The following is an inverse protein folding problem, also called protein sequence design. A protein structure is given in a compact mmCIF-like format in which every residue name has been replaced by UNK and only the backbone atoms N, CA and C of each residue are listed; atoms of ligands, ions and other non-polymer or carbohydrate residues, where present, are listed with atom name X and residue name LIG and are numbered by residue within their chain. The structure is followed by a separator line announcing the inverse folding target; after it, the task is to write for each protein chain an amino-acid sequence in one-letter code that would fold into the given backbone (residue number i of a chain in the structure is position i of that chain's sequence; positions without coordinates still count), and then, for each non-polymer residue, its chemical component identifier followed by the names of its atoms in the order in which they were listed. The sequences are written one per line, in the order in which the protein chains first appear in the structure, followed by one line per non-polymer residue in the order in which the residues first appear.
data_IF_583539220226
#
_entry.id   IF_583539220226
#
_cell.length_a   1.000
_cell.length_b   1.000
_cell.length_c   1.000
_cell.angle_alpha   90.00
_cell.angle_beta   90.00
_cell.angle_gamma   90.00
#
_symmetry.space_group_name_H-M   'P 1'
#
loop_
_entity.id
_entity.type
_entity.pdbx_description
1 polymer ?
#
# COMPACT_ATOMS: atom_id res chain seq x y z
N UNK A 1 -15.81 6.49 -9.38
CA UNK A 1 -15.24 7.00 -10.49
C UNK A 1 -13.67 6.12 -10.12
N UNK A 2 -13.41 7.01 -11.27
CA UNK A 2 -11.88 5.84 -11.39
C UNK A 2 -11.01 7.40 -12.11
N UNK A 3 -9.71 7.54 -11.52
CA UNK A 3 -9.14 8.10 -11.34
C UNK A 3 -8.25 7.88 -12.78
N UNK A 4 -7.74 9.01 -13.23
CA UNK A 4 -7.03 8.52 -14.69
C UNK A 4 -5.39 9.31 -14.13
N UNK A 5 -4.30 7.98 -15.06
CA UNK A 5 -3.23 8.78 -14.93
C UNK A 5 -3.25 10.10 -15.07
N UNK A 6 -3.90 10.66 -15.92
CA UNK A 6 -3.72 12.01 -15.74
C UNK A 6 -3.74 12.83 -15.11
N UNK A 7 -4.39 12.79 -14.31
CA UNK A 7 -5.55 13.37 -13.08
C UNK A 7 -4.12 14.07 -12.23
N UNK A 8 -3.48 12.61 -12.14
CA UNK A 8 -2.33 12.96 -11.34
C UNK A 8 -0.85 13.31 -11.48
N UNK A 9 0.14 13.84 -10.36
CA UNK A 9 1.40 13.95 -10.75
C UNK A 9 1.92 13.01 -11.33
N UNK A 10 2.90 13.34 -12.34
CA UNK A 10 3.87 12.30 -12.94
C UNK A 10 4.55 11.74 -12.11
N UNK A 11 5.14 10.44 -11.66
CA UNK A 11 6.32 9.77 -11.75
C UNK A 11 6.84 10.47 -10.25
N UNK A 12 8.55 10.94 -10.56
CA UNK A 12 9.20 11.61 -9.74
C UNK A 12 8.24 12.65 -8.77
N UNK A 13 7.37 13.43 -8.89
CA UNK A 13 6.68 14.13 -8.35
C UNK A 13 5.64 13.15 -7.55
N UNK A 14 5.07 12.37 -7.52
CA UNK A 14 4.28 11.60 -6.94
C UNK A 14 4.55 10.43 -5.70
N UNK A 15 3.85 11.14 -4.25
CA UNK A 15 3.86 9.64 -3.65
C UNK A 15 2.77 9.05 -2.99
N UNK A 16 2.53 7.75 -2.84
CA UNK A 16 1.03 7.20 -2.56
C UNK A 16 1.38 6.68 -1.26
N UNK A 17 0.34 6.52 -0.69
CA UNK A 17 0.63 5.93 0.88
C UNK A 17 -1.08 5.20 0.35
N UNK A 18 -1.19 3.96 0.58
CA UNK A 18 -2.42 2.60 0.35
C UNK A 18 -2.27 2.15 1.43
N UNK A 19 -3.46 1.64 1.53
CA UNK A 19 -4.19 0.63 2.84
C UNK A 19 -5.14 -0.34 1.96
N UNK A 20 -4.59 -1.30 1.40
CA UNK A 20 -5.37 -2.08 0.10
C UNK A 20 -6.46 -2.88 0.65
N UNK A 21 -7.17 -3.06 0.49
CA UNK A 21 -8.49 -4.34 1.07
C UNK A 21 -8.09 -5.87 0.55
N UNK A 22 -7.80 -6.11 1.56
CA UNK A 22 -7.65 -7.72 2.22
C UNK A 22 -7.69 -8.81 1.27
N UNK A 23 -8.92 -8.67 0.69
CA UNK A 23 -9.80 -9.81 -0.28
C UNK A 23 -9.30 -11.35 0.67
N UNK A 24 -9.57 -11.77 -0.40
CA UNK A 24 -9.07 -13.52 0.02
C UNK A 24 -7.75 -13.66 -0.65
N UNK A 25 -6.74 -14.35 0.18
CA UNK A 25 -5.34 -14.60 -0.14
C UNK A 25 -4.34 -13.37 -0.39
N UNK A 26 -5.00 -12.17 -0.46
CA UNK A 26 -4.52 -11.19 -0.82
C UNK A 26 -4.61 -10.52 -2.08
N UNK A 27 -5.95 -11.58 -3.08
CA UNK A 27 -5.80 -11.64 -4.36
C UNK A 27 -6.39 -9.65 -4.98
N UNK A 28 -7.35 -9.23 -3.67
CA UNK A 28 -7.56 -8.03 -3.98
C UNK A 28 -6.86 -6.72 -3.69
N UNK A 29 -6.02 -6.94 -2.36
CA UNK A 29 -4.73 -6.11 -2.45
C UNK A 29 -3.73 -5.88 -3.40
N UNK A 30 -3.35 -7.59 -4.21
CA UNK A 30 -2.66 -7.64 -5.33
C UNK A 30 -3.18 -6.80 -6.47
N UNK A 31 -4.17 -6.29 -6.83
CA UNK A 31 -5.23 -6.55 -8.02
C UNK A 31 -5.25 -4.49 -8.04
N UNK A 32 -5.17 -4.10 -6.69
CA UNK A 32 -5.14 -2.93 -6.18
C UNK A 32 -4.10 -2.23 -6.41
N UNK A 33 -3.11 -2.73 -5.96
CA UNK A 33 -1.74 -2.34 -5.63
C UNK A 33 -1.21 -2.30 -7.72
N UNK A 34 -1.40 -3.17 -8.33
CA UNK A 34 -0.99 -3.11 -9.67
C UNK A 34 -1.66 -1.90 -10.13
N UNK A 35 -2.87 -1.73 -10.03
CA UNK A 35 -3.61 -0.56 -10.68
C UNK A 35 -2.81 0.94 -10.11
N UNK A 36 -2.40 0.79 -8.80
CA UNK A 36 -1.27 2.19 -8.58
C UNK A 36 -0.21 2.17 -8.93
N UNK A 37 0.66 1.35 -9.20
CA UNK A 37 1.64 0.97 -10.47
C UNK A 37 1.53 1.85 -11.59
N UNK A 38 0.11 1.54 -12.37
CA UNK A 38 0.21 2.41 -13.45
C UNK A 38 0.63 4.03 -13.25
N UNK A 39 0.13 4.72 -12.09
CA UNK A 39 0.71 6.12 -11.82
C UNK A 39 2.45 5.79 -11.84
N UNK A 40 2.90 5.13 -11.25
CA UNK A 40 4.89 5.57 -11.36
C UNK A 40 4.85 5.74 -10.57
N UNK A 41 4.24 5.95 -9.28
CA UNK A 41 4.77 6.91 -8.06
C UNK A 41 6.13 6.82 -7.89
N UNK A 42 7.14 7.66 -7.42
CA UNK A 42 7.64 7.97 -7.02
C UNK A 42 8.83 7.00 -5.51
N UNK A 43 7.30 7.08 -4.76
CA UNK A 43 7.30 6.42 -3.25
C UNK A 43 6.03 5.89 -3.25
N UNK A 44 6.41 4.72 -2.66
CA UNK A 44 5.21 3.73 -2.60
C UNK A 44 4.90 3.49 -0.94
N UNK A 45 4.38 3.92 -0.10
CA UNK A 45 4.04 3.45 0.68
C UNK A 45 3.15 2.20 1.27
N UNK A 46 3.15 1.15 1.37
CA UNK A 46 1.83 -0.11 1.49
C UNK A 46 1.67 -0.47 3.30
N UNK A 47 0.88 -0.34 3.71
CA UNK A 47 0.18 -0.98 4.47
C UNK A 47 -0.85 -2.47 4.08
N UNK A 48 -0.14 -3.91 4.03
CA UNK A 48 -0.59 -4.85 3.55
C UNK A 48 -0.60 -5.96 4.59
N UNK A 49 -1.19 -7.49 4.26
CA UNK A 49 -1.01 -8.92 4.66
C UNK A 49 0.30 -9.38 4.03
N UNK A 50 1.33 -10.09 4.75
CA UNK A 50 2.24 -10.64 4.66
C UNK A 50 2.19 -11.65 3.41
N UNK A 51 0.93 -12.30 2.77
CA UNK A 51 0.53 -13.06 1.75
C UNK A 51 0.80 -11.91 0.88
N UNK A 52 0.83 -10.42 0.15
CA UNK A 52 1.21 -9.78 -0.78
C UNK A 52 2.12 -10.12 -1.30
N UNK A 53 2.03 -9.57 -3.38
CA UNK A 53 3.24 -9.49 -3.44
C UNK A 53 4.24 -8.73 -3.57
N UNK A 54 5.39 -9.47 -3.30
CA UNK A 54 6.95 -8.09 -2.91
C UNK A 54 6.66 -7.41 -4.74
N UNK A 55 6.99 -6.17 -4.01
CA UNK A 55 7.06 -5.27 -5.04
C UNK A 55 8.70 -5.08 -5.52
N UNK A 56 9.21 -5.40 -4.63
CA UNK A 56 11.19 -5.50 -5.11
C UNK A 56 11.29 -7.25 -5.74
N UNK A 57 10.48 -8.09 -6.06
CA UNK A 57 10.51 -9.01 -6.18
C UNK A 57 9.47 -9.09 -7.75
N UNK A 58 8.96 -8.13 -8.32
CA UNK A 58 8.67 -8.14 -9.68
C UNK A 58 9.15 -8.32 -10.68
N UNK A 59 8.60 -8.15 -12.10
CA UNK A 59 9.83 -7.94 -13.40
C UNK A 59 10.35 -6.65 -13.72
N UNK A 60 9.42 -5.47 -12.92
CA UNK A 60 9.67 -4.42 -13.27
C UNK A 60 9.54 -4.10 -11.75
N UNK A 61 10.98 -3.82 -10.52
CA UNK A 61 11.18 -3.97 -9.27
C UNK A 61 10.89 -2.46 -8.49
N UNK A 62 10.43 -2.17 -7.28
CA UNK A 62 10.70 -1.14 -6.84
C UNK A 62 11.87 -1.44 -5.67
N UNK A 63 12.66 -0.64 -5.54
CA UNK A 63 13.85 -0.49 -4.12
C UNK A 63 13.02 -0.47 -3.19
N UNK A 64 13.37 -1.66 -1.88
CA UNK A 64 12.88 -2.11 -0.77
C UNK A 64 13.74 -0.51 -0.33
N UNK A 65 12.90 0.04 0.25
CA UNK A 65 13.78 1.22 1.14
C UNK A 65 13.59 1.34 2.64
N UNK A 66 12.40 0.34 3.15
CA UNK A 66 12.31 -0.01 4.27
C UNK A 66 11.10 -1.02 4.72
N UNK A 67 11.12 -1.87 5.50
CA UNK A 67 9.85 -2.72 5.69
C UNK A 67 10.07 -3.13 7.65
N UNK A 68 8.46 -2.89 8.26
CA UNK A 68 8.20 -2.98 9.10
C UNK A 68 7.32 -4.03 9.32
N UNK A 69 7.92 -5.09 9.95
CA UNK A 69 7.04 -6.62 10.11
C UNK A 69 5.94 -6.48 11.59
N UNK A 70 7.06 -6.12 12.69
CA UNK A 70 6.69 -6.29 13.77
C UNK A 70 5.70 -5.42 14.79
N UNK A 71 5.80 -3.71 14.16
CA UNK A 71 4.89 -2.80 14.97
C UNK A 71 3.69 -2.91 14.48
N UNK A 72 3.19 -3.25 13.33
CA UNK A 72 1.94 -3.39 12.49
C UNK A 72 1.38 -5.03 12.39
N UNK A 73 1.29 -5.44 13.33
CA UNK A 73 1.39 -6.99 13.09
C UNK A 73 -0.57 -7.51 13.82
N UNK A 74 -1.05 -6.13 14.61
CA UNK A 74 -2.49 -6.24 14.89
C UNK A 74 -2.58 -5.29 15.63
N UNK A 75 -2.40 -4.37 16.36
CA UNK A 75 -2.62 -3.50 16.88
C UNK A 75 -2.99 -1.85 16.55
N UNK A 76 -2.98 -2.11 15.26
CA UNK A 76 -2.52 -0.51 14.82
C UNK A 76 -3.51 -0.80 13.24
N UNK A 77 -4.40 -1.18 13.20
CA UNK A 77 -5.22 -1.09 12.05
C UNK A 77 -6.52 -0.85 12.29
N UNK A 78 -6.25 0.35 11.70
CA UNK A 78 -7.40 1.39 12.36
C UNK A 78 -8.88 0.42 11.67
N UNK A 79 -9.60 -0.02 12.38
CA UNK A 79 -10.83 -0.79 12.72
C UNK A 79 -11.95 0.74 13.11
N UNK A 80 -12.87 1.62 11.95
CA UNK A 80 -14.18 2.04 12.05
C UNK A 80 -14.66 1.96 13.79
N UNK A 81 -14.38 2.92 14.37
CA UNK A 81 -15.24 3.13 15.50
C UNK A 81 -13.78 1.84 16.73
N UNK A 82 -12.55 2.00 16.24
CA UNK A 82 -11.50 1.37 17.63
C UNK A 82 -11.24 2.90 18.23
N UNK A 83 -11.14 2.95 19.41
CA UNK A 83 -10.43 4.00 20.02
C UNK A 83 -9.30 3.71 20.63
N UNK A 84 -8.16 5.02 20.27
CA UNK A 84 -6.34 4.78 20.36
C UNK A 84 -6.28 4.44 21.66
N UNK A 85 -5.48 3.49 22.34
CA UNK A 85 -5.13 3.07 23.43
C UNK A 85 -4.10 4.20 24.05
N UNK A 86 -3.54 4.97 23.31
CA UNK A 86 -2.80 5.98 23.69
C UNK A 86 -2.82 7.56 23.93
N UNK A 87 -4.46 7.75 23.11
CA UNK A 87 -5.08 9.05 23.62
C UNK A 87 -5.66 9.03 25.05
N UNK A 88 -5.12 9.54 26.18
CA UNK A 88 -5.59 9.87 27.50
C UNK A 88 -6.23 11.17 27.15
#
# INVERSE_FOLDING_TARGET
MTVKPSELPTGSHLIMGLNPPFGVQAALANKFIDQALEFKPKLLVLIVPQETQRLDKKKLPYDLVWKEDEELSGKSFYLPGSIDVNDK
#
